data_IF_471805565528
#
_entry.id   IF_471805565528
#
_cell.length_a   1.000
_cell.length_b   1.000
_cell.length_c   1.000
_cell.angle_alpha   90.00
_cell.angle_beta   90.00
_cell.angle_gamma   90.00
#
_symmetry.space_group_name_H-M   'P 1'
#
loop_
_entity.id
_entity.type
_entity.pdbx_description
1 polymer ?
#
# COMPACT_ATOMS: atom_id res chain seq x y z
N UNK A 1 7.17 11.21 18.67
CA UNK A 1 6.81 11.89 17.79
C UNK A 1 5.38 12.43 17.71
N UNK A 2 4.16 12.09 18.29
CA UNK A 2 3.16 13.16 18.42
C UNK A 2 3.20 14.22 19.53
N UNK A 3 3.70 13.41 21.01
CA UNK A 3 3.82 14.72 21.71
C UNK A 3 5.11 15.77 22.11
N UNK A 4 5.74 15.38 20.76
CA UNK A 4 6.66 16.33 20.89
C UNK A 4 7.07 17.22 19.63
N UNK A 5 5.40 16.97 18.61
CA UNK A 5 5.08 18.07 17.44
C UNK A 5 3.75 19.29 18.55
N UNK A 6 3.06 18.32 19.57
CA UNK A 6 2.38 18.87 20.43
C UNK A 6 3.41 19.98 21.83
N UNK A 7 4.55 19.35 21.56
CA UNK A 7 5.41 20.41 22.83
C UNK A 7 6.22 21.58 21.72
N UNK A 8 6.44 21.25 19.86
CA UNK A 8 6.39 22.10 19.43
C UNK A 8 5.63 22.98 18.85
N UNK A 9 4.41 23.05 19.42
CA UNK A 9 3.58 23.78 18.96
C UNK A 9 2.92 24.45 20.14
N UNK A 10 2.48 24.26 21.32
CA UNK A 10 3.04 24.86 22.48
C UNK A 10 4.15 26.17 22.76
N UNK A 11 5.66 25.31 22.22
CA UNK A 11 6.43 26.61 22.47
C UNK A 11 6.42 27.62 21.06
N UNK A 12 5.37 27.83 20.76
CA UNK A 12 4.43 29.02 19.70
C UNK A 12 3.65 29.74 20.12
N UNK A 13 3.62 29.26 21.49
CA UNK A 13 1.94 29.65 22.21
C UNK A 13 0.77 29.15 22.36
N UNK A 14 0.55 28.18 21.14
CA UNK A 14 -0.49 27.84 21.04
C UNK A 14 -1.03 27.06 22.26
N UNK A 15 -2.18 26.77 23.01
CA UNK A 15 -2.83 25.95 23.79
C UNK A 15 -3.30 24.33 23.09
N UNK A 16 -2.03 23.66 23.25
CA UNK A 16 -2.39 22.15 23.15
C UNK A 16 -1.73 21.75 23.91
N UNK A 17 -2.29 20.17 23.99
CA UNK A 17 -2.03 19.34 25.44
C UNK A 17 -2.07 18.15 24.81
N UNK A 18 -0.67 17.57 24.70
CA UNK A 18 -1.00 16.35 24.69
C UNK A 18 -1.19 15.03 25.57
N UNK A 19 -2.28 13.58 25.15
CA UNK A 19 -3.18 13.27 26.07
C UNK A 19 -2.97 11.65 25.69
N UNK A 20 -2.77 10.70 26.64
CA UNK A 20 -3.04 8.93 26.48
C UNK A 20 -3.30 8.31 27.71
N UNK A 21 -3.56 7.74 27.86
CA UNK A 21 -4.18 6.29 27.98
C UNK A 21 -3.78 5.25 28.29
N UNK A 22 -3.80 4.24 29.31
CA UNK A 22 -3.29 3.27 29.49
C UNK A 22 -3.69 2.02 28.83
N UNK A 23 -5.22 2.47 29.14
CA UNK A 23 -6.16 1.10 28.52
C UNK A 23 -7.13 1.38 27.40
N UNK A 24 -7.37 1.04 26.50
CA UNK A 24 -8.25 1.07 25.13
C UNK A 24 -9.91 0.99 25.10
N UNK A 25 -10.62 0.59 26.35
CA UNK A 25 -11.16 0.29 26.45
C UNK A 25 -12.25 1.32 26.03
N UNK A 26 -13.36 0.89 25.33
CA UNK A 26 -14.35 1.76 24.42
C UNK A 26 -13.72 3.04 23.49
N UNK A 27 -12.73 2.67 22.76
CA UNK A 27 -11.96 3.06 21.62
C UNK A 27 -12.22 4.93 21.57
N UNK A 28 -12.56 4.88 20.88
CA UNK A 28 -12.67 6.70 20.35
C UNK A 28 -13.46 7.42 21.33
N UNK A 29 -14.74 6.83 21.92
CA UNK A 29 -15.98 7.34 22.66
C UNK A 29 -14.97 6.99 24.25
N UNK A 30 -14.42 6.15 24.74
CA UNK A 30 -13.68 6.03 25.72
C UNK A 30 -12.68 6.98 25.93
N UNK A 31 -12.00 7.12 24.62
CA UNK A 31 -10.91 7.97 25.09
C UNK A 31 -11.57 9.90 25.17
N UNK A 32 -12.30 10.30 24.44
CA UNK A 32 -13.70 11.18 24.52
C UNK A 32 -13.63 11.76 26.08
N UNK A 33 -14.33 10.01 26.46
CA UNK A 33 -15.16 10.46 28.01
C UNK A 33 -14.07 10.74 29.01
N UNK A 34 -12.99 10.09 28.51
CA UNK A 34 -11.30 10.51 29.86
C UNK A 34 -11.19 11.96 29.11
N UNK A 35 -10.98 12.58 28.10
CA UNK A 35 -10.60 13.65 28.03
C UNK A 35 -11.64 14.65 28.87
N UNK A 36 -12.68 15.06 28.45
CA UNK A 36 -13.78 15.29 28.90
C UNK A 36 -13.72 15.76 30.77
N UNK A 37 -13.40 14.42 30.79
CA UNK A 37 -13.02 14.35 32.32
C UNK A 37 -11.92 15.60 33.01
N UNK A 38 -11.09 16.28 32.29
CA UNK A 38 -10.01 16.85 32.42
C UNK A 38 -10.24 17.96 32.45
N UNK A 39 -9.09 18.66 33.57
CA UNK A 39 -9.29 20.17 34.80
C UNK A 39 -9.38 20.94 33.71
N UNK A 40 -8.84 21.05 32.58
CA UNK A 40 -8.63 22.61 31.40
C UNK A 40 -10.31 22.59 30.43
N UNK A 41 -10.50 21.45 30.69
CA UNK A 41 -11.78 21.21 29.63
C UNK A 41 -13.07 21.39 30.39
N UNK A 42 -13.20 21.70 32.02
CA UNK A 42 -14.30 22.28 32.91
C UNK A 42 -14.65 23.30 32.35
N UNK A 43 -13.31 24.20 31.91
CA UNK A 43 -13.60 25.67 31.72
C UNK A 43 -13.92 26.03 30.12
N UNK A 44 -14.24 25.14 29.56
CA UNK A 44 -14.62 25.47 27.92
C UNK A 44 -16.11 25.26 27.78
N UNK A 45 -16.29 26.25 27.29
CA UNK A 45 -18.52 26.22 27.11
C UNK A 45 -18.55 25.36 25.82
N UNK A 46 -17.53 25.18 24.89
CA UNK A 46 -17.43 24.28 23.64
C UNK A 46 -16.18 23.53 22.96
N UNK A 47 -16.86 22.22 23.03
CA UNK A 47 -15.75 20.80 22.76
C UNK A 47 -15.87 20.62 21.44
N UNK A 48 -14.95 21.17 20.54
CA UNK A 48 -15.07 20.46 19.27
C UNK A 48 -13.77 19.18 18.82
N UNK A 49 -14.82 18.08 18.49
CA UNK A 49 -14.04 17.26 18.15
C UNK A 49 -13.40 16.81 16.62
N UNK A 50 -12.31 16.63 16.38
CA UNK A 50 -11.64 16.28 14.90
C UNK A 50 -10.98 14.76 14.84
N UNK A 51 -11.40 14.21 13.77
CA UNK A 51 -10.15 12.70 13.24
C UNK A 51 -9.05 13.13 12.77
N UNK A 52 -8.20 12.44 12.80
CA UNK A 52 -6.99 12.91 12.21
C UNK A 52 -6.46 13.04 11.05
N UNK A 53 -7.27 12.44 10.35
CA UNK A 53 -7.56 12.51 8.86
C UNK A 53 -8.03 13.70 8.44
N UNK A 54 -9.25 14.90 9.13
CA UNK A 54 -9.87 15.39 8.61
C UNK A 54 -9.06 17.18 8.88
N UNK A 55 -8.92 17.35 7.02
CA UNK A 55 -8.25 18.81 7.31
C UNK A 55 -9.55 20.32 7.28
N UNK A 56 -9.46 20.97 8.56
CA UNK A 56 -10.44 22.35 8.63
C UNK A 56 -10.10 23.40 7.67
N UNK A 57 -11.21 24.08 6.65
CA UNK A 57 -10.77 25.16 5.97
C UNK A 57 -10.61 26.15 7.84
N UNK A 58 -9.71 27.24 7.45
CA UNK A 58 -9.26 28.07 8.56
C UNK A 58 -10.28 28.78 9.56
N UNK A 59 -11.64 28.91 8.76
CA UNK A 59 -13.10 29.33 9.66
C UNK A 59 -13.41 28.91 9.81
N UNK A 60 -13.53 27.57 9.61
CA UNK A 60 -14.65 26.78 9.80
C UNK A 60 -15.44 26.83 11.57
N UNK A 61 -14.63 27.10 12.38
CA UNK A 61 -15.14 27.32 13.95
C UNK A 61 -15.73 28.48 13.79
N UNK A 62 -15.83 29.52 13.17
CA UNK A 62 -15.47 31.52 13.23
C UNK A 62 -17.66 30.51 12.62
N UNK A 63 -17.58 29.49 11.49
CA UNK A 63 -18.90 29.69 10.81
C UNK A 63 -20.23 28.78 11.73
N UNK A 64 -19.18 27.31 12.56
CA UNK A 64 -19.89 26.94 13.15
C UNK A 64 -20.29 27.34 14.52
N UNK A 65 -19.66 27.75 14.94
CA UNK A 65 -20.24 28.17 16.75
C UNK A 65 -21.19 29.37 16.88
N UNK A 66 -20.96 30.31 15.89
CA UNK A 66 -22.61 30.85 15.97
C UNK A 66 -24.06 30.27 16.10
N UNK A 67 -24.07 29.08 15.53
CA UNK A 67 -25.29 28.59 15.77
C UNK A 67 -26.04 27.93 17.15
N UNK A 68 -24.56 27.65 18.02
CA UNK A 68 -25.03 27.34 19.03
C UNK A 68 -25.10 28.35 20.42
N UNK A 69 -24.56 29.71 19.74
CA UNK A 69 -24.55 30.78 20.69
C UNK A 69 -26.01 31.63 20.65
N UNK A 70 -26.41 31.46 19.22
CA UNK A 70 -27.34 31.92 18.74
C UNK A 70 -29.03 31.72 19.28
N UNK A 71 -28.50 30.16 19.37
CA UNK A 71 -30.03 29.19 19.95
C UNK A 71 -29.73 28.05 21.08
N UNK A 72 -30.28 28.19 22.27
CA UNK A 72 -29.68 27.54 23.40
C UNK A 72 -30.40 26.06 23.06
N UNK A 73 -31.21 25.89 21.76
CA UNK A 73 -31.90 24.50 21.86
C UNK A 73 -31.16 23.70 20.92
N UNK A 74 -29.68 24.03 20.20
CA UNK A 74 -29.31 23.20 19.23
C UNK A 74 -27.65 23.08 20.40
N UNK A 75 -27.72 21.51 20.17
CA UNK A 75 -26.42 20.79 21.32
C UNK A 75 -25.97 20.10 20.44
N UNK A 76 -25.92 20.36 19.04
CA UNK A 76 -24.84 19.78 17.88
C UNK A 76 -24.81 20.76 17.00
N UNK A 77 -23.87 21.17 16.29
CA UNK A 77 -23.20 21.63 15.19
C UNK A 77 -22.74 20.55 14.24
N UNK A 78 -23.42 20.12 13.29
CA UNK A 78 -22.68 18.84 12.35
C UNK A 78 -22.10 19.67 11.13
N UNK A 79 -20.84 18.99 10.96
CA UNK A 79 -20.28 20.00 9.31
C UNK A 79 -20.81 18.44 8.27
N UNK A 80 -21.02 18.64 6.90
CA UNK A 80 -21.12 17.74 5.60
C UNK A 80 -19.94 16.91 5.33
N UNK A 81 -20.01 15.71 5.11
CA UNK A 81 -18.64 14.73 4.58
C UNK A 81 -18.79 15.29 3.18
N UNK A 82 -17.45 15.06 2.28
CA UNK A 82 -16.76 15.50 1.50
C UNK A 82 -15.57 14.61 1.31
N UNK A 83 -15.58 14.25 -0.34
CA UNK A 83 -14.37 13.63 -1.08
C UNK A 83 -14.59 14.18 -2.02
N UNK A 84 -13.28 14.80 -1.98
CA UNK A 84 -12.70 15.17 -3.52
C UNK A 84 -11.88 14.12 -4.19
N UNK A 85 -12.37 13.94 -5.59
CA UNK A 85 -12.46 13.00 -6.00
C UNK A 85 -10.96 12.92 -6.92
N UNK A 86 -9.55 14.20 -6.50
CA UNK A 86 -8.47 13.91 -7.28
C UNK A 86 -7.26 14.53 -5.82
N UNK A 87 -7.31 14.20 -4.91
CA UNK A 87 -6.33 14.07 -3.64
C UNK A 87 -7.36 13.65 -2.81
N UNK A 88 -6.55 12.50 -1.80
CA UNK A 88 -6.85 11.70 -0.34
C UNK A 88 -7.10 13.05 0.50
N UNK A 89 -7.67 13.69 0.77
CA UNK A 89 -8.37 14.71 1.75
C UNK A 89 -9.67 14.61 2.18
N UNK A 90 -10.04 14.39 3.71
CA UNK A 90 -10.95 13.83 3.40
C UNK A 90 -11.71 14.94 4.59
N UNK A 91 -13.15 14.56 4.65
CA UNK A 91 -14.22 16.31 5.32
C UNK A 91 -15.51 15.45 5.45
N UNK A 92 -16.01 15.56 6.45
CA UNK A 92 -15.93 16.24 8.25
C UNK A 92 -16.57 15.15 9.14
N UNK A 93 -16.43 14.70 10.01
CA UNK A 93 -17.38 14.98 11.38
C UNK A 93 -16.93 15.64 12.58
N UNK A 94 -17.68 16.67 12.41
CA UNK A 94 -17.44 17.81 13.84
C UNK A 94 -18.65 17.86 14.48
N UNK A 95 -18.41 17.47 15.63
CA UNK A 95 -19.58 18.23 16.55
C UNK A 95 -19.12 18.83 17.30
N UNK A 96 -19.37 20.25 17.67
CA UNK A 96 -19.68 21.12 18.52
C UNK A 96 -20.76 21.25 19.32
N UNK A 97 -20.77 20.94 20.87
CA UNK A 97 -21.62 20.89 21.87
C UNK A 97 -21.61 21.94 22.82
N UNK A 98 -22.62 22.27 23.18
CA UNK A 98 -22.73 23.40 24.15
C UNK A 98 -22.96 22.35 25.68
N UNK A 99 -22.51 23.25 26.40
CA UNK A 99 -22.21 22.50 27.78
C UNK A 99 -23.23 22.71 28.88
N UNK A 100 -24.74 21.84 29.14
CA UNK A 100 -25.60 22.05 29.91
C UNK A 100 -25.59 22.65 30.75
N UNK A 101 -26.36 23.58 31.58
CA UNK A 101 -26.03 23.71 33.40
C UNK A 101 -27.28 23.09 33.59
N UNK A 102 -26.88 22.22 34.69
CA UNK A 102 -27.96 21.89 35.99
C UNK A 102 -28.97 22.65 36.36
N UNK A 103 -29.87 21.82 35.43
CA UNK A 103 -31.69 22.13 36.71
C UNK A 103 -32.90 21.23 35.94
N UNK A 104 -33.71 20.67 36.48
CA UNK A 104 -34.86 19.71 36.08
C UNK A 104 -34.19 18.16 36.14
N UNK A 105 -34.40 17.23 37.27
CA UNK A 105 -33.75 15.97 37.68
C UNK A 105 -35.22 15.29 37.25
N UNK A 106 -36.66 16.03 36.74
CA UNK A 106 -37.72 14.93 36.63
C UNK A 106 -37.73 14.87 35.21
N UNK A 107 -37.41 15.86 34.51
CA UNK A 107 -37.52 15.60 33.18
C UNK A 107 -36.87 14.73 32.38
N UNK A 108 -35.29 14.58 32.85
CA UNK A 108 -34.31 14.34 32.63
C UNK A 108 -34.53 12.49 32.89
N UNK A 109 -35.15 11.72 33.54
CA UNK A 109 -35.57 10.40 33.63
C UNK A 109 -36.21 10.01 32.22
N UNK A 110 -37.12 10.60 31.80
CA UNK A 110 -38.26 10.54 30.74
C UNK A 110 -37.01 10.44 29.35
N UNK A 111 -36.41 11.68 29.17
CA UNK A 111 -35.31 11.60 27.92
C UNK A 111 -34.15 10.77 28.31
N UNK A 112 -33.52 10.44 29.09
CA UNK A 112 -32.71 9.27 29.04
C UNK A 112 -33.44 8.01 28.99
N UNK A 113 -34.75 7.80 29.38
CA UNK A 113 -35.46 6.52 28.99
C UNK A 113 -35.79 6.31 27.15
N UNK A 114 -36.26 7.52 26.88
CA UNK A 114 -36.13 8.14 25.30
C UNK A 114 -34.72 7.58 24.66
N UNK A 115 -34.15 8.51 24.72
CA UNK A 115 -32.66 8.07 24.57
C UNK A 115 -32.04 6.79 24.66
N UNK A 116 -32.33 5.60 25.82
CA UNK A 116 -31.77 4.70 26.15
C UNK A 116 -32.37 3.66 24.83
N UNK A 117 -34.32 3.71 24.83
CA UNK A 117 -34.60 3.46 24.09
C UNK A 117 -34.86 3.41 22.38
N UNK A 118 -34.14 4.78 22.04
CA UNK A 118 -33.94 5.25 20.50
C UNK A 118 -32.16 4.30 20.50
N UNK A 119 -31.15 4.61 21.49
CA UNK A 119 -30.09 4.14 21.38
C UNK A 119 -29.71 2.21 21.14
N UNK A 120 -30.76 1.52 21.31
CA UNK A 120 -31.35 0.38 21.90
C UNK A 120 -31.66 -0.15 20.27
N UNK A 121 -32.96 0.49 20.00
CA UNK A 121 -33.27 0.46 18.39
C UNK A 121 -32.35 0.83 17.24
N UNK A 122 -31.49 1.54 17.49
CA UNK A 122 -30.86 2.13 16.79
C UNK A 122 -29.44 1.35 16.46
N UNK A 123 -29.41 0.84 17.74
CA UNK A 123 -28.26 -0.63 18.19
C UNK A 123 -28.06 -1.93 16.89
N UNK A 124 -29.49 -2.86 17.15
CA UNK A 124 -29.80 -3.46 16.24
C UNK A 124 -29.71 -2.84 14.83
N UNK A 125 -30.30 -2.13 14.40
CA UNK A 125 -30.44 -1.85 12.98
C UNK A 125 -28.58 -1.37 12.39
N UNK A 126 -27.44 -1.22 13.71
CA UNK A 126 -26.25 -1.11 13.03
C UNK A 126 -25.73 -2.29 13.04
N UNK A 127 -26.45 -3.42 13.88
CA UNK A 127 -25.93 -4.65 14.26
C UNK A 127 -26.12 -5.70 13.00
N UNK A 128 -26.78 -5.21 12.14
CA UNK A 128 -27.30 -5.86 10.97
C UNK A 128 -26.80 -5.41 10.02
N UNK A 129 -26.87 -4.34 9.32
CA UNK A 129 -25.88 -3.47 8.48
C UNK A 129 -24.26 -3.27 8.88
N UNK A 130 -23.85 -3.42 9.73
CA UNK A 130 -22.41 -3.66 10.05
C UNK A 130 -21.80 -5.46 9.86
N UNK A 131 -23.28 -6.13 9.76
CA UNK A 131 -22.73 -7.64 9.22
C UNK A 131 -22.88 -7.83 8.16
N UNK A 132 -23.99 -7.02 7.64
CA UNK A 132 -24.38 -7.52 5.88
C UNK A 132 -22.69 -6.62 5.35
N UNK A 133 -22.09 -5.00 5.73
CA UNK A 133 -21.04 -4.43 5.24
C UNK A 133 -19.74 -5.66 5.22
N UNK A 134 -19.52 -6.32 6.51
CA UNK A 134 -18.55 -7.39 7.15
C UNK A 134 -18.27 -8.48 5.93
N UNK A 135 -19.92 -8.58 5.74
CA UNK A 135 -19.69 -10.36 5.06
C UNK A 135 -19.38 -9.47 2.98
N UNK A 136 -20.17 -8.67 2.92
CA UNK A 136 -19.76 -7.84 1.51
C UNK A 136 -18.24 -7.39 1.47
N UNK A 137 -17.44 -6.81 2.05
CA UNK A 137 -15.97 -6.89 2.17
C UNK A 137 -15.38 -8.21 2.05
N UNK A 138 -15.82 -8.86 2.95
CA UNK A 138 -15.01 -10.39 3.05
C UNK A 138 -15.45 -11.21 1.53
N UNK A 139 -16.65 -11.07 1.05
CA UNK A 139 -16.88 -11.77 -0.38
C UNK A 139 -16.04 -11.16 -1.68
N UNK A 140 -15.44 -9.54 -1.39
CA UNK A 140 -15.37 -8.99 -2.22
C UNK A 140 -13.57 -9.03 -2.15
N UNK A 141 -12.78 -9.33 -1.12
CA UNK A 141 -11.19 -9.85 -0.83
C UNK A 141 -11.25 -11.20 -1.68
N UNK A 142 -12.00 -12.08 -1.14
CA UNK A 142 -12.02 -13.38 -1.70
C UNK A 142 -12.15 -13.47 -3.11
N UNK A 143 -12.93 -12.36 -3.76
CA UNK A 143 -12.81 -12.37 -5.39
C UNK A 143 -11.92 -11.86 -5.77
N UNK A 144 -10.84 -10.56 -4.75
CA UNK A 144 -10.12 -10.62 -5.49
C UNK A 144 -8.70 -11.25 -5.26
N UNK A 145 -8.62 -11.92 -4.45
CA UNK A 145 -7.69 -12.50 -4.13
C UNK A 145 -7.52 -13.52 -5.29
N UNK A 146 -9.30 -14.26 -5.57
CA UNK A 146 -9.00 -15.44 -6.58
C UNK A 146 -8.52 -14.72 -8.02
N UNK A 147 -9.21 -13.64 -8.24
CA UNK A 147 -8.49 -12.94 -9.43
C UNK A 147 -6.99 -12.09 -9.58
N UNK A 148 -6.53 -12.22 -8.32
CA UNK A 148 -4.87 -11.96 -8.49
C UNK A 148 -4.09 -13.49 -8.12
N UNK A 149 -4.44 -14.44 -7.88
CA UNK A 149 -4.33 -15.49 -8.16
C UNK A 149 -4.00 -16.36 -9.63
N UNK A 150 -5.37 -16.64 -10.19
CA UNK A 150 -5.40 -16.11 -11.83
C UNK A 150 -4.59 -15.51 -12.84
N UNK A 151 -4.16 -14.64 -12.33
CA UNK A 151 -3.67 -13.53 -13.17
C UNK A 151 -1.93 -14.01 -12.94
N UNK A 152 -1.75 -14.14 -11.56
CA UNK A 152 -0.27 -14.94 -11.47
C UNK A 152 -0.12 -16.05 -12.07
N UNK A 153 -1.09 -16.99 -12.04
CA UNK A 153 -1.00 -18.50 -12.72
C UNK A 153 -0.75 -18.05 -14.62
N UNK A 154 -1.84 -17.40 -14.93
CA UNK A 154 -1.63 -17.34 -16.45
C UNK A 154 -0.16 -16.49 -17.05
N UNK A 155 0.51 -15.52 -15.92
CA UNK A 155 1.36 -14.62 -16.25
C UNK A 155 2.48 -15.80 -16.26
N UNK A 156 2.56 -16.60 -15.12
CA UNK A 156 3.63 -17.58 -14.54
C UNK A 156 3.68 -18.93 -15.96
N UNK A 157 2.44 -19.46 -16.44
CA UNK A 157 2.35 -20.46 -17.37
C UNK A 157 3.20 -19.65 -18.56
N UNK A 158 2.62 -18.01 -18.79
CA UNK A 158 3.15 -17.64 -20.13
C UNK A 158 4.88 -17.50 -20.00
N UNK A 159 5.30 -17.05 -19.07
CA UNK A 159 6.74 -17.23 -18.77
C UNK A 159 7.76 -18.95 -18.79
N UNK A 160 6.77 -19.69 -18.15
CA UNK A 160 7.38 -20.63 -17.96
C UNK A 160 7.46 -21.59 -19.57
N UNK A 161 6.83 -21.02 -20.82
CA UNK A 161 6.46 -21.33 -22.25
C UNK A 161 8.03 -20.65 -22.80
N UNK A 162 7.70 -19.32 -22.38
CA UNK A 162 8.89 -18.70 -22.96
C UNK A 162 10.46 -18.83 -22.69
N UNK A 163 10.40 -19.62 -21.40
CA UNK A 163 11.82 -20.17 -20.87
C UNK A 163 12.44 -21.52 -21.64
N UNK A 164 11.15 -22.62 -21.80
CA UNK A 164 11.27 -23.71 -22.81
C UNK A 164 11.67 -22.96 -23.88
N UNK A 165 10.55 -22.41 -24.81
CA UNK A 165 11.38 -21.88 -25.96
C UNK A 165 12.87 -21.29 -26.10
N UNK A 166 12.97 -20.56 -25.07
CA UNK A 166 14.63 -20.13 -24.91
C UNK A 166 15.21 -20.97 -25.17
N UNK A 167 15.55 -21.83 -24.14
CA UNK A 167 16.00 -23.43 -23.87
C UNK A 167 16.22 -24.19 -24.86
N UNK A 168 15.44 -24.10 -25.54
CA UNK A 168 15.58 -25.21 -27.30
C UNK A 168 16.28 -24.35 -28.36
N UNK A 169 16.00 -23.18 -28.05
CA UNK A 169 17.13 -22.47 -28.71
C UNK A 169 18.53 -22.40 -28.77
N UNK A 170 18.64 -22.30 -27.20
CA UNK A 170 20.19 -22.43 -26.49
C UNK A 170 20.61 -23.61 -27.25
N UNK A 171 19.70 -24.96 -26.55
CA UNK A 171 20.09 -25.95 -27.06
C UNK A 171 20.32 -26.36 -29.07
N UNK A 172 19.36 -25.85 -29.75
CA UNK A 172 20.27 -25.92 -31.10
C UNK A 172 20.87 -25.11 -31.43
N UNK A 173 21.55 -23.41 -30.99
CA UNK A 173 22.68 -23.08 -31.16
C UNK A 173 24.38 -23.81 -30.56
N UNK A 174 23.58 -24.13 -29.69
CA UNK A 174 25.30 -25.64 -28.94
C UNK A 174 25.40 -26.53 -30.08
N UNK A 175 24.32 -27.25 -30.78
CA UNK A 175 24.38 -27.79 -31.72
C UNK A 175 24.72 -27.56 -32.54
N UNK A 176 24.38 -26.15 -33.83
CA UNK A 176 25.20 -25.84 -34.57
C UNK A 176 26.34 -25.54 -34.71
N UNK A 177 27.04 -24.89 -33.57
CA UNK A 177 28.31 -24.43 -33.00
C UNK A 177 28.88 -25.85 -32.82
N UNK A 178 29.16 -27.31 -32.58
CA UNK A 178 29.63 -28.13 -32.66
C UNK A 178 29.74 -28.89 -33.65
N UNK A 179 28.77 -29.10 -35.08
CA UNK A 179 28.70 -28.77 -36.19
C UNK A 179 29.68 -28.22 -36.97
N UNK A 180 30.15 -26.69 -36.95
CA UNK A 180 30.49 -25.65 -37.41
C UNK A 180 32.20 -26.39 -36.75
N UNK A 181 32.62 -26.47 -35.76
CA UNK A 181 33.52 -26.91 -35.09
C UNK A 181 34.33 -28.11 -35.30
N UNK A 182 33.29 -29.15 -35.93
CA UNK A 182 33.53 -30.49 -36.62
C UNK A 182 33.94 -30.67 -38.04
N UNK A 183 33.75 -29.30 -38.48
CA UNK A 183 33.79 -28.76 -40.00
C UNK A 183 35.08 -28.21 -40.07
N UNK A 184 35.28 -27.00 -39.29
CA UNK A 184 36.52 -26.28 -39.40
C UNK A 184 37.90 -27.42 -39.18
N UNK A 185 37.63 -28.94 -38.00
CA UNK A 185 38.70 -29.58 -38.20
C UNK A 185 38.56 -29.90 -39.18
N UNK A 186 37.82 -31.06 -40.00
CA UNK A 186 38.14 -31.48 -41.43
C UNK A 186 38.62 -30.52 -42.25
N UNK A 187 38.89 -29.51 -42.35
CA UNK A 187 38.91 -28.28 -43.25
C UNK A 187 40.41 -28.02 -42.86
N UNK A 188 40.79 -28.34 -41.51
CA UNK A 188 42.15 -28.48 -40.43
C UNK A 188 43.14 -29.58 -41.29
N UNK A 189 42.23 -30.59 -41.46
CA UNK A 189 42.90 -31.83 -42.06
C UNK A 189 43.41 -31.97 -43.24
N UNK A 190 42.46 -31.33 -44.23
CA UNK A 190 42.53 -31.26 -45.48
C UNK A 190 43.40 -30.63 -46.03
N UNK A 191 43.19 -29.28 -45.14
CA UNK A 191 44.54 -28.70 -45.83
C UNK A 191 46.11 -28.77 -45.34
N UNK A 192 46.07 -29.52 -44.34
CA UNK A 192 47.42 -30.29 -43.75
C UNK A 192 47.94 -31.71 -44.32
N UNK A 193 46.71 -32.48 -45.36
CA UNK A 193 47.16 -33.19 -46.44
C UNK A 193 47.38 -32.99 -47.38
N UNK A 194 46.99 -31.89 -47.95
CA UNK A 194 47.56 -30.89 -49.27
C UNK A 194 48.86 -30.16 -49.50
N UNK A 195 49.01 -30.17 -48.19
CA UNK A 195 50.24 -29.19 -47.63
C UNK A 195 51.26 -30.30 -47.85
N UNK A 196 51.39 -31.59 -47.16
CA UNK A 196 52.04 -32.55 -47.50
C UNK A 196 52.40 -32.91 -48.86
N UNK A 197 50.71 -33.56 -49.66
CA UNK A 197 51.03 -33.62 -50.94
C UNK A 197 51.80 -32.92 -51.65
N UNK A 198 51.95 -31.31 -51.57
CA UNK A 198 52.46 -30.86 -52.18
C UNK A 198 53.85 -30.26 -51.85
N UNK A 199 54.45 -30.48 -50.43
CA UNK A 199 56.06 -30.45 -50.19
C UNK A 199 56.34 -32.26 -50.97
N UNK A 200 55.43 -33.30 -50.52
CA UNK A 200 56.32 -34.58 -51.21
C UNK A 200 56.01 -34.30 -52.51
N UNK A 201 55.77 -33.66 -53.61
CA UNK A 201 55.54 -33.37 -54.81
C UNK A 201 56.74 -32.33 -55.17
N UNK A 202 57.18 -31.72 -54.50
CA UNK A 202 58.24 -30.74 -54.70
C UNK A 202 59.70 -31.41 -54.47
N UNK A 203 59.84 -32.01 -53.19
CA UNK A 203 60.86 -33.47 -52.84
C UNK A 203 61.06 -34.29 -53.55
N UNK A 204 59.87 -34.76 -54.19
CA UNK A 204 60.03 -35.90 -55.08
C UNK A 204 60.62 -35.34 -56.71
N UNK A 205 60.25 -33.54 -57.54
CA UNK A 205 61.18 -33.59 -58.22
C UNK A 205 62.83 -33.15 -57.62
N UNK A 206 62.79 -33.14 -56.66
CA UNK A 206 64.46 -32.62 -56.33
C UNK A 206 65.25 -33.96 -55.90
N UNK A 207 64.83 -35.08 -56.30
CA UNK A 207 65.51 -36.11 -56.08
C UNK A 207 66.59 -36.40 -57.22
N UNK A 208 66.08 -35.44 -58.56
CA UNK A 208 67.18 -35.72 -59.72
C UNK A 208 68.15 -34.70 -59.14
N UNK A 209 68.61 -34.05 -58.59
CA UNK A 209 69.95 -33.07 -57.66
C UNK A 209 69.98 -33.33 -56.27
N UNK A 210 71.80 -33.38 -55.96
CA UNK A 210 72.17 -33.81 -54.92
C UNK A 210 71.69 -32.77 -53.40
N UNK A 211 71.30 -33.00 -52.95
CA UNK A 211 70.85 -32.04 -51.47
C UNK A 211 70.04 -33.01 -50.20
N UNK A 212 70.20 -33.16 -49.51
CA UNK A 212 69.81 -33.57 -48.24
C UNK A 212 69.10 -32.55 -47.21
N UNK A 213 67.90 -32.44 -47.38
CA UNK A 213 66.76 -31.69 -47.11
C UNK A 213 66.32 -32.22 -45.71
N UNK A 214 66.03 -31.91 -44.48
CA UNK A 214 65.52 -32.55 -43.65
C UNK A 214 64.51 -31.42 -43.11
N UNK A 215 62.77 -32.27 -43.33
CA UNK A 215 61.79 -31.17 -42.90
C UNK A 215 60.82 -31.58 -41.60
N UNK A 216 61.09 -30.62 -40.39
CA UNK A 216 60.43 -30.80 -39.57
C UNK A 216 59.46 -30.09 -39.28
N UNK A 217 57.99 -30.54 -39.28
CA UNK A 217 56.67 -30.17 -39.30
C UNK A 217 56.19 -30.00 -37.93
N UNK A 218 56.04 -28.95 -37.45
CA UNK A 218 55.12 -28.52 -36.17
C UNK A 218 53.45 -28.56 -36.69
#
# INVERSE_FOLDING_TARGET
MVEQECQRWAAKGINIRYESRENRTGYKAGALKEGLKRSYVKHCEYVAIFDVDFRLEPDYLRRAIPYLVQNSDIALVQARWRFDALYLDFTYLIGISQKYSREHQEGQTAIENLLQETIEKHQVELVEQKDYYINALAAAKEAKELTEARANNEAKAELESRLRDAQEHETMLVQALEELRQTLSRIKQQVFALFIEIVGLNLANLQNDVLRLCVVAL
#
